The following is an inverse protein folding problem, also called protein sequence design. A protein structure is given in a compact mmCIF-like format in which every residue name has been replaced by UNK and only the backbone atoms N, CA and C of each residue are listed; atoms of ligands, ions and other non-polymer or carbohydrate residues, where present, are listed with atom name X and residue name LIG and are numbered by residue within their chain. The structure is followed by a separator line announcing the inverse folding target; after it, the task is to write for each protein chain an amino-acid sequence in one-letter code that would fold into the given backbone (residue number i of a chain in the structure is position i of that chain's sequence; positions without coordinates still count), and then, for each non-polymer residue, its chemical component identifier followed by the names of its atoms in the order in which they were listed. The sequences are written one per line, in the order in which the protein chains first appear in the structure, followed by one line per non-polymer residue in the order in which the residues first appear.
data_IF_006062349740
#
_entry.id   IF_006062349740
#
_cell.length_a   1.000
_cell.length_b   1.000
_cell.length_c   1.000
_cell.angle_alpha   90.00
_cell.angle_beta   90.00
_cell.angle_gamma   90.00
#
_symmetry.space_group_name_H-M   'P 1'
#
loop_
_entity.id
_entity.type
_entity.pdbx_description
1 polymer ?
#
# COMPACT_ATOMS: atom_id res chain seq x y z
N UNK A 1 5.13 23.24 16.63
CA UNK A 1 5.08 23.05 14.96
C UNK A 1 5.91 22.43 14.18
N UNK A 2 5.07 21.62 13.45
CA UNK A 2 6.05 20.64 12.41
C UNK A 2 6.98 21.84 11.25
N UNK A 3 8.63 20.89 11.52
CA UNK A 3 9.27 21.81 10.42
C UNK A 3 9.05 22.49 8.82
N UNK A 4 7.99 21.89 8.67
CA UNK A 4 7.14 21.66 7.41
C UNK A 4 6.23 23.21 7.16
N UNK A 5 5.54 23.19 8.49
CA UNK A 5 4.37 24.36 8.50
C UNK A 5 5.39 25.57 8.98
N UNK A 6 6.15 25.62 9.46
CA UNK A 6 7.30 26.93 9.45
C UNK A 6 8.18 27.55 8.60
N UNK A 7 8.38 26.29 7.45
CA UNK A 7 9.42 26.81 6.12
C UNK A 7 8.18 27.34 5.53
N UNK A 8 6.61 26.84 5.15
CA UNK A 8 5.53 27.42 4.62
C UNK A 8 5.35 28.61 5.34
N UNK A 9 5.40 28.84 6.16
CA UNK A 9 5.58 30.41 7.21
C UNK A 9 6.26 31.12 6.58
N UNK A 10 7.73 31.03 6.11
CA UNK A 10 8.56 31.45 6.08
C UNK A 10 8.49 32.13 4.63
N UNK A 11 8.52 31.15 3.91
CA UNK A 11 8.20 31.45 2.49
C UNK A 11 7.17 32.16 2.33
N UNK A 12 5.43 31.92 2.67
CA UNK A 12 4.53 33.17 2.74
C UNK A 12 5.00 34.56 3.33
N UNK A 13 5.71 34.68 3.76
CA UNK A 13 6.33 36.30 4.75
C UNK A 13 7.17 36.34 3.47
N UNK A 14 8.08 36.12 3.07
CA UNK A 14 8.90 36.52 2.03
C UNK A 14 7.77 36.74 0.95
N UNK A 15 7.46 35.90 0.32
CA UNK A 15 6.46 36.18 -0.84
C UNK A 15 5.57 37.40 -0.76
N UNK A 16 5.01 37.34 0.19
CA UNK A 16 4.36 38.81 0.40
C UNK A 16 4.91 40.57 0.52
N UNK A 17 6.04 40.03 1.30
CA UNK A 17 7.14 41.29 1.47
C UNK A 17 7.30 41.41 0.21
N UNK A 18 7.49 40.75 -1.04
CA UNK A 18 7.98 41.19 -2.14
C UNK A 18 6.61 41.51 -3.11
N UNK A 19 5.66 41.18 -3.16
CA UNK A 19 4.45 41.24 -3.27
C UNK A 19 4.27 42.68 -3.22
N UNK A 20 4.19 43.70 -2.17
CA UNK A 20 3.96 44.20 -0.83
C UNK A 20 5.33 45.80 -1.88
N UNK A 21 6.53 45.03 -1.92
CA UNK A 21 7.14 45.84 -2.78
C UNK A 21 7.24 46.10 -4.30
N UNK A 22 6.67 45.07 -4.76
CA UNK A 22 6.26 45.33 -6.32
C UNK A 22 5.16 46.44 -6.05
N UNK A 23 3.79 46.37 -5.50
CA UNK A 23 2.84 47.30 -5.69
C UNK A 23 3.31 48.40 -5.07
N UNK A 24 3.95 48.67 -4.31
CA UNK A 24 4.68 49.62 -4.13
C UNK A 24 5.51 50.59 -5.51
N UNK A 25 6.29 49.96 -6.00
CA UNK A 25 6.37 50.08 -7.15
C UNK A 25 5.42 50.57 -8.59
N UNK A 26 4.76 49.68 -8.43
CA UNK A 26 3.95 49.40 -9.61
C UNK A 26 2.24 49.50 -9.53
N UNK A 27 1.62 50.58 -9.35
CA UNK A 27 0.43 50.92 -9.02
C UNK A 27 -0.64 50.05 -9.26
N UNK A 28 -0.71 49.55 -10.60
CA UNK A 28 -1.00 48.40 -11.11
C UNK A 28 -1.61 47.25 -10.28
N UNK A 29 -0.31 46.87 -9.44
CA UNK A 29 -0.52 45.92 -8.55
C UNK A 29 -1.62 46.07 -7.22
N UNK A 30 -3.06 45.60 -7.15
CA UNK A 30 -3.97 45.82 -6.14
C UNK A 30 -3.31 45.09 -5.39
N UNK A 31 -3.04 46.04 -3.53
CA UNK A 31 -2.69 45.26 -2.36
C UNK A 31 -3.44 43.69 -1.89
N UNK A 32 -5.24 44.13 -2.58
CA UNK A 32 -5.85 43.14 -1.92
C UNK A 32 -6.17 42.18 -2.92
N UNK A 33 -5.40 41.88 -3.95
CA UNK A 33 -5.18 40.68 -4.70
C UNK A 33 -3.69 40.08 -4.27
N UNK A 34 -2.79 41.04 -3.10
CA UNK A 34 -1.29 40.27 -3.07
C UNK A 34 -1.95 38.46 -2.13
N UNK A 35 -2.96 38.49 -1.27
CA UNK A 35 -3.37 37.09 -0.58
C UNK A 35 -3.91 36.42 -1.36
N UNK A 36 -4.83 36.85 -2.32
CA UNK A 36 -5.21 35.74 -3.79
C UNK A 36 -3.74 35.07 -3.91
N UNK A 37 -3.03 36.00 -4.51
CA UNK A 37 -1.86 35.80 -5.37
C UNK A 37 -1.13 34.90 -4.77
N UNK A 38 -0.90 35.56 -3.48
CA UNK A 38 -0.33 34.13 -2.42
C UNK A 38 -0.75 33.31 -2.12
N UNK A 39 -2.09 33.01 -1.75
CA UNK A 39 -2.98 31.65 -1.81
C UNK A 39 -2.79 30.62 -3.01
N UNK A 40 -2.94 31.09 -4.40
CA UNK A 40 -2.57 30.47 -5.55
C UNK A 40 -1.58 29.83 -5.83
N UNK A 41 -0.07 30.57 -5.80
CA UNK A 41 1.42 30.69 -5.95
C UNK A 41 2.00 29.71 -5.06
N UNK A 42 1.81 29.47 -3.94
CA UNK A 42 2.20 28.87 -2.83
C UNK A 42 1.14 28.17 -2.11
N UNK A 43 0.09 28.77 -1.62
CA UNK A 43 -0.47 27.72 -0.96
C UNK A 43 -1.22 26.46 -1.81
N UNK A 44 -1.81 26.97 -2.51
CA UNK A 44 -2.42 25.69 -3.72
C UNK A 44 -0.86 24.81 -4.04
N UNK A 45 -0.27 25.20 -4.84
CA UNK A 45 0.89 23.55 -4.73
C UNK A 45 0.85 23.02 -3.42
N UNK A 46 1.38 23.78 -2.81
CA UNK A 46 1.42 23.09 -1.16
C UNK A 46 0.34 22.45 -0.96
N UNK A 47 -0.79 22.25 -0.90
CA UNK A 47 -2.03 21.45 -0.90
C UNK A 47 -2.40 20.65 -1.82
N UNK A 48 -1.98 20.76 -2.97
CA UNK A 48 -2.24 19.69 -3.96
C UNK A 48 -0.78 18.43 -4.15
N UNK A 49 0.16 19.32 -3.57
CA UNK A 49 1.09 18.20 -3.63
C UNK A 49 0.84 17.30 -2.29
N UNK A 50 0.61 17.56 -1.17
CA UNK A 50 -0.06 16.85 0.14
C UNK A 50 -1.26 15.94 -0.08
N UNK A 51 -2.09 16.26 -1.10
CA UNK A 51 -2.84 15.58 -1.67
C UNK A 51 -2.45 14.27 -2.21
N UNK A 52 -1.40 14.74 -3.42
CA UNK A 52 -1.36 13.91 -4.09
C UNK A 52 -0.18 12.99 -3.26
N UNK A 53 0.49 13.14 -2.63
CA UNK A 53 1.27 12.58 -1.67
C UNK A 53 0.55 11.42 -0.87
N UNK A 54 -0.32 12.23 0.14
CA UNK A 54 -1.34 11.19 0.85
C UNK A 54 -2.14 10.33 -0.16
N UNK A 55 -2.76 10.14 -1.52
CA UNK A 55 -3.01 9.39 -2.30
C UNK A 55 -2.24 8.57 -2.67
N UNK A 56 -1.04 9.04 -2.98
CA UNK A 56 0.15 8.08 -3.49
C UNK A 56 0.88 6.55 -2.66
N UNK A 57 0.48 7.39 -1.12
CA UNK A 57 0.36 6.50 0.15
C UNK A 57 -0.10 5.72 0.42
N UNK A 58 -1.77 6.13 0.45
CA UNK A 58 -3.07 5.29 0.28
C UNK A 58 -3.09 4.22 -0.69
N UNK A 59 -2.62 4.43 -2.16
CA UNK A 59 -3.09 3.37 -2.97
C UNK A 59 -1.78 2.38 -3.29
N UNK A 60 -0.59 2.92 -2.08
CA UNK A 60 0.61 2.06 -1.90
C UNK A 60 0.18 0.89 -0.77
N UNK A 61 -0.39 1.32 -0.06
CA UNK A 61 -1.10 0.54 0.97
C UNK A 61 -2.09 -0.35 0.51
N UNK A 62 -2.94 -0.47 -0.69
CA UNK A 62 -4.28 -0.80 -1.32
C UNK A 62 -3.26 -1.68 -1.79
N UNK A 63 -2.39 -1.78 -2.53
CA UNK A 63 -1.58 -2.58 -3.38
C UNK A 63 -0.40 -3.63 -2.48
N UNK A 64 -0.04 -3.40 -1.40
CA UNK A 64 0.32 -4.35 -0.14
C UNK A 64 -0.81 -4.97 0.40
N UNK A 65 -1.65 -4.51 1.40
CA UNK A 65 -2.82 -5.41 0.97
C UNK A 65 -3.43 -6.11 0.18
N UNK A 66 -3.63 -5.98 -0.90
CA UNK A 66 -3.80 -7.10 -2.09
C UNK A 66 -3.06 -8.22 -2.40
N UNK A 67 -1.40 -7.74 -2.10
CA UNK A 67 -0.61 -8.39 -2.61
C UNK A 67 -0.72 -9.74 -1.45
N UNK A 68 -0.69 -9.02 0.03
CA UNK A 68 -0.77 -10.30 1.20
C UNK A 68 -2.03 -11.25 0.94
N UNK A 69 -3.03 -10.30 0.68
CA UNK A 69 -4.36 -11.14 0.51
C UNK A 69 -4.06 -12.59 -0.43
N UNK A 70 -3.43 -12.04 -1.84
CA UNK A 70 -3.36 -13.38 -3.14
C UNK A 70 -2.12 -13.91 -2.20
N UNK A 71 -1.23 -13.78 -1.97
CA UNK A 71 0.01 -14.35 -0.73
C UNK A 71 -0.62 -15.20 -0.41
N UNK A 72 -1.59 -15.06 0.92
CA UNK A 72 -2.22 -16.03 1.44
C UNK A 72 -3.13 -16.92 0.50
N UNK A 73 -3.81 -16.29 -0.40
CA UNK A 73 -4.72 -17.62 -0.65
C UNK A 73 -4.11 -18.55 -1.73
N UNK A 74 -2.65 -18.31 -2.36
CA UNK A 74 -1.49 -19.05 -2.44
C UNK A 74 -1.21 -20.03 -1.49
N UNK A 75 -0.91 -19.64 0.18
CA UNK A 75 -0.41 -20.76 0.50
C UNK A 75 -1.71 -21.52 1.20
N UNK A 76 -2.39 -21.06 1.32
CA UNK A 76 -3.74 -21.91 1.37
C UNK A 76 -3.85 -23.11 0.58
N UNK A 77 -3.92 -22.62 -0.57
CA UNK A 77 -3.77 -23.65 -1.60
C UNK A 77 -3.27 -24.79 -1.66
N UNK A 78 -1.65 -24.68 -1.46
CA UNK A 78 -0.72 -25.32 -1.32
C UNK A 78 -0.49 -25.98 -0.08
N UNK A 79 -0.85 -25.46 0.78
CA UNK A 79 -1.62 -26.40 2.50
C UNK A 79 -1.94 -27.37 2.35
N UNK A 80 -3.30 -27.13 1.58
CA UNK A 80 -4.66 -27.77 0.95
C UNK A 80 -3.90 -29.04 0.09
N UNK A 81 -3.02 -28.63 -1.11
CA UNK A 81 -2.96 -30.04 -1.84
C UNK A 81 -2.00 -30.94 -0.64
N UNK A 82 -0.85 -30.25 -0.65
CA UNK A 82 0.13 -31.24 0.72
C UNK A 82 -0.55 -31.73 1.70
N UNK A 83 -1.58 -31.47 2.34
CA UNK A 83 -2.60 -32.45 3.19
C UNK A 83 -3.26 -33.62 2.16
N UNK A 84 -3.86 -33.24 1.45
CA UNK A 84 -4.88 -33.97 0.26
C UNK A 84 -3.86 -34.98 0.10
N UNK A 85 -2.43 -34.73 -0.82
CA UNK A 85 -1.58 -35.86 -1.30
C UNK A 85 -0.93 -36.57 0.26
N UNK A 86 -0.65 -36.15 1.20
CA UNK A 86 -0.40 -36.34 2.73
C UNK A 86 -1.58 -37.64 3.00
N UNK A 87 -2.67 -37.62 2.79
CA UNK A 87 -3.33 -37.96 3.22
C UNK A 87 -4.21 -39.24 1.73
N UNK A 88 -3.83 -39.20 1.06
CA UNK A 88 -3.77 -40.33 -0.22
C UNK A 88 -2.84 -41.18 -0.55
N UNK A 89 -1.51 -40.32 0.20
CA UNK A 89 -0.36 -41.40 0.42
C UNK A 89 -0.69 -42.34 1.79
N UNK A 90 -1.18 -41.78 2.94
CA UNK A 90 -1.36 -42.77 3.76
C UNK A 90 -2.82 -43.66 3.83
N UNK A 91 -3.38 -43.73 2.61
CA UNK A 91 -4.59 -44.65 2.95
C UNK A 91 -4.03 -45.75 1.92
N UNK A 92 -3.28 -44.80 0.70
CA UNK A 92 -2.90 -46.07 -0.66
C UNK A 92 -1.40 -46.71 0.47
N UNK A 93 -0.75 -46.54 1.11
CA UNK A 93 -0.03 -47.03 2.43
C UNK A 93 -0.79 -48.19 3.14
N UNK A 94 -1.45 -47.59 3.93
CA UNK A 94 -2.82 -48.66 4.62
C UNK A 94 -3.17 -50.07 3.85
N UNK A 95 -3.97 -49.59 2.14
CA UNK A 95 -4.88 -50.56 1.41
C UNK A 95 -3.05 -51.55 0.76
N UNK A 96 -2.40 -50.86 0.66
CA UNK A 96 -0.78 -51.69 0.39
C UNK A 96 -0.87 -52.89 2.02
N UNK A 97 -0.24 -52.46 2.94
CA UNK A 97 -0.46 -53.30 3.88
C UNK A 97 -1.16 -54.37 4.13
N UNK A 98 -2.70 -53.74 3.61
CA UNK A 98 -3.83 -55.05 4.17
C UNK A 98 -3.81 -55.95 3.28
N UNK A 99 -3.12 -55.43 1.32
CA UNK A 99 -3.81 -56.59 0.70
C UNK A 99 -2.20 -57.10 0.91
N UNK A 100 -0.80 -56.97 1.39
CA UNK A 100 0.27 -58.21 1.56
C UNK A 100 -0.03 -59.07 2.95
N UNK A 101 -0.71 -58.13 3.84
CA UNK A 101 -1.68 -59.29 4.79
C UNK A 101 -2.34 -60.02 4.41
N UNK A 102 -3.15 -60.27 3.30
CA UNK A 102 -4.26 -60.78 3.02
C UNK A 102 -3.60 -62.18 2.35
N UNK A 103 -2.45 -61.48 1.72
CA UNK A 103 -1.84 -63.09 0.39
C UNK A 103 -1.03 -63.25 1.41
N UNK A 104 -0.21 -63.19 2.17
CA UNK A 104 0.38 -64.30 3.39
C UNK A 104 -1.10 -65.08 3.68
N UNK A 105 -1.71 -64.16 4.53
CA UNK A 105 -2.96 -65.75 4.75
C UNK A 105 -3.39 -66.72 4.19
N UNK A 106 -3.49 -65.96 3.02
CA UNK A 106 -4.18 -66.73 1.49
C UNK A 106 -2.94 -68.06 1.32
N UNK A 107 -1.97 -67.66 1.67
CA UNK A 107 -0.56 -68.54 1.29
C UNK A 107 -0.76 -69.81 2.63
N UNK A 108 -0.89 -69.64 3.81
CA UNK A 108 -0.90 -70.03 4.69
C UNK A 108 -2.15 -71.14 4.59
N UNK A 109 -3.12 -71.25 4.49
CA UNK A 109 -4.43 -71.69 4.07
C UNK A 109 -4.22 -72.64 2.78
N UNK A 110 -3.30 -72.49 2.05
CA UNK A 110 -2.88 -73.87 0.58
C UNK A 110 -1.93 -74.87 1.37
#
# INVERSE_FOLDING_TARGET
MTSEAGEIMEKLKEKKAEYEAIASTDSSVNLEKIDNRINTEVLGPERYGRIAQMQANTVEQIIEVQRKYEELQQQLRAEAADREAATTAREAAAAAREAEASRKYDELQL
#
